data_IF_071664061754
#
_entry.id   IF_071664061754
#
_cell.length_a   1.000
_cell.length_b   1.000
_cell.length_c   1.000
_cell.angle_alpha   90.00
_cell.angle_beta   90.00
_cell.angle_gamma   90.00
#
_symmetry.space_group_name_H-M   'P 1'
#
loop_
_entity.id
_entity.type
_entity.pdbx_description
1 polymer ?
#
# COMPACT_ATOMS: atom_id res chain seq x y z
N UNK A 1 -40.77 7.12 12.51
CA UNK A 1 -39.13 6.63 12.84
C UNK A 1 -38.97 7.12 11.70
N UNK A 2 -37.29 7.96 12.10
CA UNK A 2 -36.42 8.32 10.80
C UNK A 2 -35.64 6.85 10.99
N UNK A 3 -35.37 6.12 9.66
CA UNK A 3 -35.03 4.64 9.48
C UNK A 3 -33.10 5.25 9.71
N UNK A 4 -33.52 4.80 11.02
CA UNK A 4 -31.56 4.94 11.65
C UNK A 4 -30.94 3.44 10.86
N UNK A 5 -30.08 3.42 9.75
CA UNK A 5 -28.97 2.38 9.16
C UNK A 5 -28.01 2.62 10.47
N UNK A 6 -28.09 0.77 10.97
CA UNK A 6 -27.05 1.19 11.94
C UNK A 6 -25.88 0.98 11.12
N UNK A 7 -24.81 2.24 11.54
CA UNK A 7 -23.60 2.50 10.57
C UNK A 7 -22.55 1.47 11.25
N UNK A 8 -22.17 0.57 10.76
CA UNK A 8 -21.45 -0.75 11.17
C UNK A 8 -19.89 -0.35 11.50
N UNK A 9 -19.24 0.95 11.09
CA UNK A 9 -18.17 1.76 11.10
C UNK A 9 -17.83 1.86 12.32
N UNK A 10 -16.75 1.94 12.89
CA UNK A 10 -16.57 2.17 14.61
C UNK A 10 -16.68 4.05 14.74
N UNK A 11 -16.27 3.85 15.88
CA UNK A 11 -15.94 5.60 15.71
C UNK A 11 -15.01 5.87 15.57
N UNK A 12 -14.42 7.00 14.75
CA UNK A 12 -13.31 7.77 14.15
C UNK A 12 -12.49 8.24 15.95
N UNK A 13 -11.51 8.02 16.30
CA UNK A 13 -10.98 8.16 17.38
C UNK A 13 -10.49 9.53 17.33
N UNK A 14 -9.98 10.26 16.31
CA UNK A 14 -10.00 11.37 15.68
C UNK A 14 -10.64 12.72 15.51
N UNK A 15 -11.89 12.22 15.79
CA UNK A 15 -13.33 13.32 15.96
C UNK A 15 -12.98 13.97 17.45
N UNK A 16 -12.36 13.48 18.73
CA UNK A 16 -11.89 13.84 19.54
C UNK A 16 -9.88 13.88 20.10
N UNK A 17 -9.47 14.06 19.02
CA UNK A 17 -8.08 14.19 18.78
C UNK A 17 -7.43 15.25 19.60
N UNK A 18 -8.14 16.33 19.91
CA UNK A 18 -7.53 16.95 20.58
C UNK A 18 -7.51 17.23 22.09
N UNK A 19 -8.60 16.06 22.70
CA UNK A 19 -8.53 15.48 23.70
C UNK A 19 -7.50 14.27 24.37
N UNK A 20 -7.06 13.80 23.74
CA UNK A 20 -6.77 12.33 23.84
C UNK A 20 -4.77 13.10 23.74
N UNK A 21 -4.13 12.31 24.75
CA UNK A 21 -2.73 12.54 24.68
C UNK A 21 -2.04 11.98 23.47
N UNK A 22 -0.78 11.90 23.83
CA UNK A 22 0.50 11.29 22.81
C UNK A 22 0.64 9.89 22.93
N UNK A 23 0.36 9.01 24.01
CA UNK A 23 -0.03 7.48 23.94
C UNK A 23 -1.32 7.16 23.68
N UNK A 24 -2.61 7.55 24.07
CA UNK A 24 -3.91 7.51 23.02
C UNK A 24 -4.01 7.58 21.52
N UNK A 25 -3.33 8.50 21.76
CA UNK A 25 -2.89 9.30 19.59
C UNK A 25 -2.04 8.28 19.25
N UNK A 26 -1.29 7.59 19.63
CA UNK A 26 -0.42 6.45 19.56
C UNK A 26 -1.03 5.39 19.54
N UNK A 27 -1.63 4.41 20.51
CA UNK A 27 -2.68 3.20 20.56
C UNK A 27 -3.66 3.35 18.88
N UNK A 28 -4.25 4.41 18.59
CA UNK A 28 -4.80 5.01 17.21
C UNK A 28 -4.33 3.93 16.19
N UNK A 29 -3.04 4.14 16.13
CA UNK A 29 -2.17 3.69 15.28
C UNK A 29 -1.39 2.62 15.36
N UNK A 30 -1.53 1.58 16.52
CA UNK A 30 -0.76 0.46 16.83
C UNK A 30 -1.03 -0.63 16.49
N UNK A 31 -0.98 -0.52 15.06
CA UNK A 31 -1.76 -2.47 14.30
C UNK A 31 -1.12 -3.41 14.89
N UNK A 32 -0.06 -3.60 15.66
CA UNK A 32 0.63 -4.56 16.37
C UNK A 32 -0.12 -4.84 17.52
N UNK A 33 -0.28 -4.03 18.07
CA UNK A 33 -1.31 -3.64 19.44
C UNK A 33 -2.61 -4.25 19.35
N UNK A 34 -3.18 -3.78 18.49
CA UNK A 34 -4.38 -3.82 17.54
C UNK A 34 -4.84 -5.40 17.28
N UNK A 35 -3.67 -6.21 16.83
CA UNK A 35 -4.06 -7.47 16.15
C UNK A 35 -2.93 -8.79 17.00
N UNK A 36 -3.78 -9.31 18.18
CA UNK A 36 -3.13 -9.86 19.03
C UNK A 36 -2.28 -10.81 18.82
N UNK A 37 -2.34 -11.63 17.33
CA UNK A 37 -1.45 -12.65 16.87
C UNK A 37 -0.37 -12.03 15.61
N UNK A 38 -0.11 -10.81 15.42
CA UNK A 38 0.20 -9.66 14.72
C UNK A 38 1.88 -10.17 14.39
N UNK A 39 2.71 -10.52 15.24
CA UNK A 39 3.60 -11.20 15.73
C UNK A 39 4.54 -12.54 14.96
N UNK A 40 3.26 -13.54 14.66
CA UNK A 40 3.11 -14.51 14.51
C UNK A 40 2.55 -14.60 12.68
N UNK A 41 1.44 -13.69 12.36
CA UNK A 41 1.37 -13.51 11.42
C UNK A 41 2.53 -13.02 10.47
N UNK A 42 3.37 -12.27 10.78
CA UNK A 42 4.70 -11.29 10.57
C UNK A 42 6.00 -12.40 10.01
N UNK A 43 5.93 -13.50 11.40
CA UNK A 43 6.61 -14.30 11.24
C UNK A 43 6.58 -15.30 9.99
N UNK A 44 5.09 -15.97 9.95
CA UNK A 44 5.09 -16.73 9.10
C UNK A 44 4.96 -15.99 7.32
N UNK A 45 4.63 -14.40 7.35
CA UNK A 45 4.59 -13.90 5.95
C UNK A 45 6.25 -13.89 6.00
N UNK A 46 6.90 -13.61 6.62
CA UNK A 46 8.65 -13.58 6.31
C UNK A 46 9.19 -14.85 5.68
N UNK A 47 8.65 -15.94 7.11
CA UNK A 47 9.19 -17.19 6.01
C UNK A 47 8.92 -17.60 4.37
N UNK A 48 7.57 -17.72 4.28
CA UNK A 48 7.12 -17.75 3.50
C UNK A 48 7.67 -16.86 2.22
N UNK A 49 8.06 -15.49 2.78
CA UNK A 49 8.29 -14.59 1.58
C UNK A 49 10.24 -15.24 1.55
N UNK A 50 10.88 -15.82 2.07
CA UNK A 50 12.18 -16.10 2.34
C UNK A 50 12.23 -17.55 0.98
N UNK A 51 10.60 -18.22 1.51
CA UNK A 51 10.98 -19.55 0.43
C UNK A 51 10.69 -18.87 -0.77
N UNK A 52 9.56 -18.13 -1.18
CA UNK A 52 9.40 -17.49 -2.34
C UNK A 52 10.47 -16.92 -3.45
N UNK A 53 11.49 -16.40 -2.50
CA UNK A 53 12.67 -15.37 -2.93
C UNK A 53 13.69 -16.46 -3.54
N UNK A 54 13.76 -17.68 -2.14
CA UNK A 54 14.71 -18.83 -2.87
C UNK A 54 14.23 -19.82 -3.89
N UNK A 55 12.90 -19.81 -4.54
CA UNK A 55 12.50 -19.93 -5.25
C UNK A 55 12.92 -19.44 -6.52
N UNK A 56 12.55 -18.34 -6.79
CA UNK A 56 12.95 -17.54 -7.56
C UNK A 56 13.86 -16.20 -7.50
N UNK A 57 15.30 -16.54 -7.50
CA UNK A 57 16.15 -15.90 -7.63
C UNK A 57 16.88 -14.52 -8.77
N UNK A 58 16.19 -14.89 -9.76
CA UNK A 58 16.55 -14.46 -11.02
C UNK A 58 16.58 -12.91 -11.22
N UNK A 59 15.55 -12.43 -10.66
CA UNK A 59 15.11 -10.97 -10.64
C UNK A 59 15.85 -10.11 -9.41
N UNK A 60 15.95 -10.67 -8.32
CA UNK A 60 15.86 -10.01 -7.04
C UNK A 60 17.24 -8.90 -6.58
N UNK A 61 17.26 -7.97 -6.15
CA UNK A 61 17.77 -7.08 -5.52
C UNK A 61 18.82 -6.08 -6.97
N UNK A 62 17.78 -6.13 -7.50
CA UNK A 62 18.26 -5.26 -8.98
C UNK A 62 18.18 -4.03 -8.42
N UNK A 63 19.24 -2.95 -8.81
CA UNK A 63 18.90 -1.60 -8.34
C UNK A 63 18.46 -0.80 -9.26
N UNK A 64 17.62 -0.15 -8.72
CA UNK A 64 17.18 1.59 -9.37
C UNK A 64 17.36 3.23 -9.00
N UNK A 65 18.33 2.67 -7.97
CA UNK A 65 19.02 4.21 -8.03
C UNK A 65 20.23 3.57 -6.90
N UNK A 66 21.19 4.93 -6.36
CA UNK A 66 22.19 4.46 -5.82
C UNK A 66 21.86 3.90 -4.43
N UNK A 67 21.00 4.51 -3.95
CA UNK A 67 20.75 4.11 -2.16
C UNK A 67 20.49 2.42 -2.09
N UNK A 68 21.21 1.90 -1.22
CA UNK A 68 21.44 0.62 -0.75
C UNK A 68 19.96 -0.62 -0.98
N UNK A 69 18.63 0.56 -0.14
CA UNK A 69 17.23 0.16 -0.22
C UNK A 69 16.73 0.29 -1.37
N UNK A 70 16.92 0.82 -2.63
CA UNK A 70 16.53 1.36 -4.38
C UNK A 70 16.41 0.37 -4.96
N UNK A 71 16.27 -0.94 -4.71
CA UNK A 71 16.07 -2.13 -5.46
C UNK A 71 15.04 -2.78 -5.90
N UNK A 72 14.71 -3.40 -6.48
CA UNK A 72 13.43 -4.16 -6.98
C UNK A 72 13.81 -5.41 -6.68
N UNK A 73 12.94 -6.32 -6.35
CA UNK A 73 12.49 -7.56 -6.39
C UNK A 73 11.74 -7.29 -7.54
N UNK A 74 12.20 -8.20 -8.88
CA UNK A 74 11.18 -8.39 -9.94
C UNK A 74 10.65 -9.84 -9.98
N UNK A 75 9.46 -10.43 -10.30
CA UNK A 75 8.86 -11.83 -10.70
C UNK A 75 8.22 -11.65 -11.81
N UNK A 76 8.79 -11.81 -12.86
CA UNK A 76 8.03 -11.66 -13.99
C UNK A 76 7.07 -12.86 -14.71
N UNK A 77 5.88 -12.50 -15.33
CA UNK A 77 5.00 -13.42 -16.05
C UNK A 77 5.61 -14.37 -16.90
N UNK A 78 5.44 -15.30 -17.61
CA UNK A 78 5.84 -16.28 -18.61
C UNK A 78 5.12 -15.35 -20.31
N UNK A 79 4.36 -14.50 -19.67
CA UNK A 79 3.86 -13.50 -21.25
C UNK A 79 4.73 -12.50 -20.64
N UNK A 80 5.70 -11.27 -21.13
CA UNK A 80 6.26 -10.14 -20.63
C UNK A 80 5.61 -8.89 -21.46
N UNK A 81 4.12 -9.46 -21.91
CA UNK A 81 3.39 -8.28 -21.75
C UNK A 81 2.14 -8.20 -21.14
N UNK A 82 2.17 -9.53 -20.03
CA UNK A 82 1.32 -9.72 -18.95
C UNK A 82 1.36 -8.10 -18.08
N UNK A 83 0.31 -7.48 -17.67
CA UNK A 83 -0.06 -7.03 -16.67
C UNK A 83 1.09 -7.28 -15.55
N UNK A 84 2.07 -5.98 -14.77
CA UNK A 84 2.45 -6.15 -13.61
C UNK A 84 1.63 -5.77 -12.71
N UNK A 85 1.65 -5.80 -11.22
CA UNK A 85 1.42 -5.10 -10.27
C UNK A 85 3.10 -4.86 -9.44
N UNK A 86 2.64 -3.82 -9.64
CA UNK A 86 3.71 -2.85 -8.41
C UNK A 86 3.72 -2.60 -6.79
N UNK A 87 3.79 -3.51 -6.21
CA UNK A 87 3.60 -3.78 -4.74
C UNK A 87 4.68 -3.34 -3.85
N UNK A 88 4.01 -1.76 -3.12
CA UNK A 88 5.12 -1.19 -2.25
C UNK A 88 4.61 -1.33 -1.05
N UNK A 89 5.62 -2.42 0.07
CA UNK A 89 5.84 -2.50 1.56
C UNK A 89 5.07 -1.16 2.40
N UNK A 90 4.36 -1.59 3.17
CA UNK A 90 3.91 -1.13 4.46
C UNK A 90 5.20 -0.89 5.72
N UNK A 91 5.25 -0.66 6.90
CA UNK A 91 5.46 -0.47 7.58
C UNK A 91 5.81 1.23 8.20
N UNK A 92 4.91 1.87 8.16
CA UNK A 92 5.02 3.67 8.75
C UNK A 92 6.47 3.89 7.73
N UNK A 93 6.75 3.59 7.01
CA UNK A 93 8.02 4.63 6.00
C UNK A 93 9.53 3.79 7.23
N UNK A 94 9.19 3.68 8.39
CA UNK A 94 10.24 3.37 9.17
C UNK A 94 10.59 1.63 9.55
N UNK A 95 10.04 0.61 8.77
CA UNK A 95 10.37 -0.65 9.22
C UNK A 95 10.10 -1.28 7.74
N UNK A 96 10.60 -2.57 8.00
CA UNK A 96 10.63 -3.94 6.67
C UNK A 96 11.44 -3.73 5.57
N UNK A 97 11.27 -4.54 4.47
CA UNK A 97 11.77 -4.49 3.36
C UNK A 97 11.21 -5.13 2.39
N UNK A 98 11.48 -4.75 0.91
CA UNK A 98 10.86 -5.81 -0.16
C UNK A 98 10.73 -7.13 0.08
N UNK A 99 11.93 -7.71 0.81
CA UNK A 99 12.16 -9.17 0.59
C UNK A 99 11.13 -10.03 1.43
N UNK A 100 10.31 -9.13 2.67
CA UNK A 100 9.69 -9.89 3.33
C UNK A 100 8.02 -9.90 2.74
N UNK A 101 7.84 -9.32 2.20
CA UNK A 101 6.62 -9.48 1.15
C UNK A 101 6.39 -10.35 0.22
N UNK A 102 7.70 -10.93 -0.09
CA UNK A 102 7.84 -12.06 -1.44
C UNK A 102 6.83 -12.56 -1.91
N UNK A 103 6.25 -13.58 -0.91
CA UNK A 103 5.13 -14.54 -1.07
C UNK A 103 4.49 -14.40 -1.40
N UNK A 104 3.44 -12.57 -1.56
CA UNK A 104 2.45 -11.99 -2.31
C UNK A 104 2.46 -11.64 -3.57
N UNK A 105 3.41 -12.32 -4.47
CA UNK A 105 3.88 -12.68 -5.87
C UNK A 105 3.33 -13.29 -6.30
N UNK A 106 3.04 -14.99 -5.12
CA UNK A 106 2.43 -16.02 -5.85
C UNK A 106 1.25 -16.09 -5.94
N UNK A 107 0.05 -15.49 -5.37
CA UNK A 107 -1.60 -16.09 -6.15
C UNK A 107 -1.49 -14.83 -8.07
N UNK A 108 -0.79 -14.06 -7.83
CA UNK A 108 -0.65 -13.22 -8.98
C UNK A 108 0.01 -14.03 -9.99
N UNK A 109 1.68 -14.16 -10.07
CA UNK A 109 2.49 -14.94 -10.60
C UNK A 109 1.57 -16.44 -11.18
N UNK A 110 0.71 -16.70 -10.34
CA UNK A 110 -0.32 -18.09 -10.45
C UNK A 110 -1.17 -17.29 -11.46
N UNK A 111 -1.75 -16.44 -11.52
CA UNK A 111 -2.95 -15.71 -12.55
C UNK A 111 -2.14 -15.29 -13.72
N UNK A 112 -0.89 -15.71 -14.32
CA UNK A 112 -0.20 -14.95 -14.94
C UNK A 112 0.23 -13.30 -14.87
N UNK A 113 0.60 -12.70 -13.81
CA UNK A 113 0.66 -11.28 -14.06
C UNK A 113 2.24 -11.67 -13.55
N UNK A 114 2.87 -10.22 -13.85
CA UNK A 114 4.38 -10.00 -13.53
C UNK A 114 3.76 -9.27 -12.12
N UNK A 115 5.14 -9.13 -11.03
CA UNK A 115 5.27 -8.44 -9.74
C UNK A 115 6.75 -8.32 -9.62
N UNK A 116 6.15 -6.72 -9.54
CA UNK A 116 7.62 -5.77 -8.85
C UNK A 116 7.41 -5.17 -7.75
N UNK A 117 8.48 -5.54 -6.86
CA UNK A 117 8.53 -5.19 -5.56
C UNK A 117 9.58 -3.92 -5.01
N UNK A 118 9.46 -2.81 -5.11
CA UNK A 118 10.45 -1.65 -5.19
C UNK A 118 10.53 -2.15 -3.38
N UNK A 119 11.65 -1.92 -2.77
CA UNK A 119 12.49 -1.15 -1.61
C UNK A 119 12.22 0.38 -1.88
N UNK A 120 12.68 0.63 -0.48
CA UNK A 120 13.24 1.94 -0.33
C UNK A 120 13.62 2.51 1.10
N UNK A 121 14.49 3.68 1.12
CA UNK A 121 15.35 4.47 2.27
C UNK A 121 14.01 4.19 3.30
N UNK A 122 14.66 4.06 5.04
CA UNK A 122 13.81 4.38 5.61
C UNK A 122 13.58 5.45 6.48
N UNK A 123 13.13 6.24 7.25
CA UNK A 123 13.30 7.47 7.91
C UNK A 123 13.93 6.60 9.47
N UNK A 124 14.57 7.17 10.22
CA UNK A 124 15.09 8.62 9.69
C UNK A 124 16.15 9.04 8.84
N UNK A 125 16.70 7.75 8.29
CA UNK A 125 17.47 8.25 7.21
C UNK A 125 17.46 8.66 6.09
N UNK A 126 15.61 8.66 5.58
CA UNK A 126 15.32 10.18 4.30
C UNK A 126 14.43 10.70 4.95
N UNK A 127 13.85 11.23 4.82
CA UNK A 127 12.52 12.35 4.83
C UNK A 127 11.57 11.91 3.89
N UNK A 128 10.22 11.95 4.35
CA UNK A 128 8.80 11.47 3.77
C UNK A 128 9.00 11.80 2.56
N UNK A 129 9.35 12.93 2.10
CA UNK A 129 10.11 13.33 0.62
C UNK A 129 10.62 12.88 -0.02
N UNK A 130 11.53 12.42 0.52
CA UNK A 130 13.00 11.57 -0.22
C UNK A 130 12.28 9.93 -0.25
N UNK A 131 11.40 9.73 0.40
CA UNK A 131 11.11 8.03 0.34
C UNK A 131 9.80 8.78 -0.75
N UNK A 132 8.79 8.90 -1.21
CA UNK A 132 8.00 9.51 -1.98
C UNK A 132 9.10 9.78 -3.35
N UNK A 133 9.87 10.54 -3.24
CA UNK A 133 10.83 10.92 -4.34
C UNK A 133 11.51 9.55 -5.15
N UNK A 134 11.70 8.05 -3.95
CA UNK A 134 12.49 7.26 -4.62
C UNK A 134 11.18 6.14 -5.36
N UNK A 135 10.20 6.29 -4.81
CA UNK A 135 9.50 5.50 -5.36
C UNK A 135 8.58 6.12 -7.20
N UNK A 136 8.91 7.39 -6.99
CA UNK A 136 8.93 7.93 -8.39
C UNK A 136 10.12 7.79 -9.18
N UNK A 137 11.38 7.46 -8.97
CA UNK A 137 11.91 6.88 -9.73
C UNK A 137 12.30 5.58 -9.91
N UNK A 138 11.56 4.74 -8.54
CA UNK A 138 11.30 3.43 -9.11
C UNK A 138 10.95 2.49 -10.31
N UNK A 139 9.65 3.80 -10.42
CA UNK A 139 8.51 3.91 -11.66
C UNK A 139 9.07 4.01 -13.15
N UNK A 140 9.79 5.27 -12.73
CA UNK A 140 10.49 5.43 -14.15
C UNK A 140 11.59 4.53 -14.63
N UNK A 141 12.20 4.26 -13.73
CA UNK A 141 13.14 3.03 -13.83
C UNK A 141 12.55 1.84 -14.34
N UNK A 142 11.07 1.31 -13.67
CA UNK A 142 10.65 -0.01 -14.36
C UNK A 142 9.99 0.53 -15.45
N UNK A 143 9.22 1.68 -15.78
CA UNK A 143 9.22 1.88 -17.00
C UNK A 143 9.74 1.83 -18.41
N UNK A 144 11.10 2.34 -18.00
CA UNK A 144 12.34 2.44 -19.15
C UNK A 144 12.82 0.77 -19.43
N UNK A 145 13.34 0.10 -17.86
CA UNK A 145 13.64 -1.36 -17.85
C UNK A 145 13.25 -2.65 -17.61
N UNK A 146 12.18 -2.12 -17.45
CA UNK A 146 11.15 -3.50 -17.13
C UNK A 146 10.77 -4.39 -18.56
N UNK A 147 10.80 -4.07 -19.48
CA UNK A 147 10.80 -4.65 -20.93
C UNK A 147 12.08 -5.76 -20.96
N UNK A 148 13.13 -5.35 -20.60
CA UNK A 148 14.60 -5.97 -20.30
C UNK A 148 14.68 -7.36 -19.17
N UNK A 149 13.87 -7.08 -18.26
CA UNK A 149 13.66 -8.21 -17.05
C UNK A 149 12.02 -8.87 -17.53
N UNK A 150 11.42 -9.09 -18.18
CA UNK A 150 10.16 -9.69 -18.59
C UNK A 150 8.93 -8.75 -18.60
N UNK A 151 8.95 -7.37 -17.77
CA UNK A 151 7.83 -6.46 -17.08
C UNK A 151 7.74 -5.28 -18.62
N UNK A 152 6.88 -5.63 -19.42
CA UNK A 152 6.52 -4.58 -20.67
C UNK A 152 4.84 -4.42 -20.36
N UNK A 153 4.02 -5.13 -19.50
CA UNK A 153 2.88 -4.97 -19.29
C UNK A 153 2.28 -3.75 -18.91
N UNK A 154 1.12 -3.70 -18.93
CA UNK A 154 0.03 -2.50 -18.02
C UNK A 154 0.47 -2.44 -16.36
N UNK A 155 1.05 -1.35 -15.74
CA UNK A 155 1.25 -1.53 -14.42
C UNK A 155 -0.12 -0.92 -13.47
N UNK A 156 -0.49 -1.80 -12.65
CA UNK A 156 -1.72 -1.49 -11.12
C UNK A 156 -0.01 -0.84 -10.19
N UNK A 157 -0.50 0.04 -9.44
CA UNK A 157 0.72 0.38 -8.54
C UNK A 157 -0.16 -0.01 -6.93
N UNK A 158 0.17 -1.44 -6.39
CA UNK A 158 -0.50 -1.34 -5.12
C UNK A 158 0.47 -0.96 -4.02
N UNK A 159 -0.18 -1.29 -2.59
CA UNK A 159 0.87 -0.88 -1.45
C UNK A 159 -0.08 -0.66 -0.35
N UNK A 160 0.65 -1.44 0.57
CA UNK A 160 -0.32 -2.13 1.91
C UNK A 160 0.24 -1.08 3.20
N UNK A 161 -1.02 -0.11 4.09
CA UNK A 161 -0.51 0.76 5.20
C UNK A 161 0.35 2.03 4.12
N UNK A 162 1.43 2.76 4.53
CA UNK A 162 2.40 3.17 4.55
C UNK A 162 2.84 3.02 3.12
N UNK A 163 3.21 2.12 2.45
CA UNK A 163 2.88 1.77 1.11
C UNK A 163 1.59 2.24 0.26
N UNK A 164 0.68 1.77 0.84
CA UNK A 164 -0.87 2.45 -0.17
C UNK A 164 -0.73 4.40 0.04
N UNK A 165 -0.59 4.56 1.34
CA UNK A 165 -0.05 5.94 0.52
C UNK A 165 0.96 6.66 -0.30
N UNK A 166 1.72 5.61 -0.61
CA UNK A 166 2.43 5.95 -1.61
C UNK A 166 2.47 5.66 -2.91
N UNK A 167 1.06 4.66 -2.89
CA UNK A 167 0.58 4.07 -4.06
C UNK A 167 -0.61 5.24 -4.35
N UNK A 168 -1.05 5.89 -3.36
CA UNK A 168 -2.00 6.37 -3.86
C UNK A 168 -1.50 8.17 -4.33
N UNK A 169 -1.02 8.50 -3.73
CA UNK A 169 0.26 9.37 -3.88
C UNK A 169 0.73 9.59 -5.64
N UNK A 170 1.15 8.16 -5.95
CA UNK A 170 1.92 8.32 -7.29
C UNK A 170 0.67 7.56 -8.14
N UNK A 171 -0.78 7.87 -7.97
CA UNK A 171 -1.66 7.85 -8.96
C UNK A 171 -1.54 7.89 -10.57
N UNK A 172 -1.40 9.42 -10.27
CA UNK A 172 -1.15 9.98 -11.12
C UNK A 172 0.54 9.95 -12.18
N UNK A 173 1.32 8.87 -11.75
CA UNK A 173 2.83 8.97 -12.20
C UNK A 173 2.28 8.49 -13.93
N UNK A 174 2.55 8.46 -15.16
CA UNK A 174 2.52 8.48 -16.15
C UNK A 174 2.59 6.98 -16.81
N UNK A 175 3.51 6.25 -16.20
CA UNK A 175 3.86 4.44 -15.70
C UNK A 175 2.54 3.67 -15.72
N UNK A 176 1.69 4.42 -14.59
CA UNK A 176 0.65 3.70 -13.59
C UNK A 176 -0.48 3.96 -14.88
N UNK A 177 -1.32 2.48 -14.71
CA UNK A 177 -2.69 2.64 -15.75
C UNK A 177 -3.69 2.67 -14.59
N UNK A 178 -3.41 2.21 -13.30
CA UNK A 178 -4.20 2.03 -12.22
C UNK A 178 -3.72 1.85 -11.13
N UNK A 179 -5.05 2.15 -9.72
CA UNK A 179 -4.22 1.37 -7.97
C UNK A 179 -5.02 0.54 -7.40
N UNK A 180 -4.29 -0.44 -6.90
CA UNK A 180 -4.96 -1.01 -5.18
C UNK A 180 -4.60 -0.22 -3.88
N UNK A 181 -5.03 0.54 -3.43
CA UNK A 181 -4.86 0.63 -1.91
C UNK A 181 -5.29 0.16 -0.68
N UNK A 182 -4.33 -0.59 -0.41
CA UNK A 182 -4.74 -1.76 1.28
C UNK A 182 -4.23 -1.18 2.81
N UNK A 183 -5.72 -1.03 3.28
CA UNK A 183 -4.75 -0.71 4.44
C UNK A 183 -4.28 0.65 4.82
N UNK A 184 -4.52 1.82 4.33
CA UNK A 184 -4.00 3.11 4.04
C UNK A 184 -3.97 4.17 4.98
N UNK A 185 -3.21 5.22 4.93
CA UNK A 185 -2.61 6.11 5.94
C UNK A 185 -2.79 7.25 4.41
N UNK A 186 -4.02 8.06 5.19
CA UNK A 186 -4.44 8.97 3.93
C UNK A 186 -3.83 10.60 4.04
N UNK A 187 -4.06 10.86 5.60
CA UNK A 187 -3.74 11.94 6.14
C UNK A 187 -2.58 11.68 7.07
N UNK A 188 -1.71 12.67 7.06
CA UNK A 188 -0.07 12.24 7.48
C UNK A 188 -0.46 13.75 8.83
N UNK A 189 -1.02 14.38 9.17
CA UNK A 189 -1.30 15.53 10.31
C UNK A 189 -1.67 14.38 11.74
N UNK A 190 -2.53 13.72 11.82
CA UNK A 190 -2.39 12.61 13.20
C UNK A 190 -1.41 12.15 13.55
N UNK A 191 0.00 11.56 12.43
CA UNK A 191 1.15 10.85 12.44
C UNK A 191 1.87 11.27 13.35
N UNK A 192 1.80 13.02 13.04
CA UNK A 192 2.90 13.57 13.55
C UNK A 192 2.58 13.96 15.31
N UNK A 193 1.17 13.40 15.74
CA UNK A 193 1.09 13.85 17.00
C UNK A 193 1.45 12.28 17.71
N UNK A 194 1.95 11.57 17.01
CA UNK A 194 2.29 10.29 17.60
C UNK A 194 3.39 9.59 18.03
N UNK A 195 4.11 8.81 18.07
CA UNK A 195 5.45 8.24 18.57
C UNK A 195 6.16 7.87 17.39
N UNK A 196 5.54 7.63 16.00
CA UNK A 196 5.73 7.85 14.78
C UNK A 196 6.77 8.73 14.20
N UNK A 197 6.53 10.10 14.77
CA UNK A 197 6.94 10.86 14.15
C UNK A 197 8.53 11.36 14.98
N UNK A 198 8.88 10.41 15.73
CA UNK A 198 10.15 10.90 16.46
C UNK A 198 11.41 10.35 15.32
N UNK A 199 10.56 10.05 14.13
CA UNK A 199 11.52 9.38 13.12
C UNK A 199 11.14 10.31 11.89
N UNK A 200 10.11 10.26 11.63
CA UNK A 200 9.39 10.88 10.71
C UNK A 200 9.30 12.40 10.61
N UNK A 201 9.72 12.92 11.68
CA UNK A 201 10.00 14.63 11.80
C UNK A 201 9.30 15.00 10.93
N UNK A 202 7.44 15.10 10.59
CA UNK A 202 7.43 15.78 9.72
C UNK A 202 6.58 17.36 9.41
N UNK A 203 7.21 17.30 8.65
CA UNK A 203 7.06 19.43 8.66
C UNK A 203 5.48 18.81 8.28
N UNK A 204 5.38 20.77 8.30
CA UNK A 204 3.62 20.74 7.70
C UNK A 204 3.75 21.00 6.29
N UNK A 205 5.00 21.13 5.50
CA UNK A 205 4.82 21.21 3.77
C UNK A 205 4.59 19.62 3.56
N UNK A 206 5.55 18.78 4.14
CA UNK A 206 5.48 17.45 3.80
C UNK A 206 3.81 16.60 4.24
N UNK A 207 3.01 17.16 5.35
CA UNK A 207 1.86 17.13 5.75
C UNK A 207 1.10 17.59 4.48
N UNK A 208 0.68 18.39 4.29
CA UNK A 208 0.28 19.32 3.04
C UNK A 208 0.07 18.56 1.88
N UNK A 209 0.96 18.46 1.32
CA UNK A 209 2.13 18.00 0.19
C UNK A 209 1.98 16.38 -0.14
N UNK A 210 1.95 16.20 0.85
CA UNK A 210 2.24 14.16 0.77
C UNK A 210 1.13 13.27 1.37
N UNK A 211 -0.07 13.86 1.95
CA UNK A 211 -1.39 13.35 2.36
C UNK A 211 -2.24 12.99 1.36
N UNK A 212 -2.48 12.01 0.49
CA UNK A 212 -3.28 12.13 -0.23
C UNK A 212 -5.03 12.68 0.05
N UNK A 213 -5.13 12.77 1.10
CA UNK A 213 -6.62 13.43 1.22
C UNK A 213 -6.50 15.14 1.13
N UNK A 214 -4.86 15.49 1.35
CA UNK A 214 -5.20 16.60 1.19
C UNK A 214 -4.73 17.75 -0.40
N UNK A 215 -4.91 16.63 -1.25
CA UNK A 215 -3.84 16.46 -2.76
C UNK A 215 -5.56 16.67 -3.89
N UNK A 216 -4.95 16.58 -5.10
CA UNK A 216 -6.26 17.10 -6.49
C UNK A 216 -6.50 15.62 -6.37
N UNK A 217 -7.90 14.91 -7.14
CA UNK A 217 -8.14 13.76 -7.04
C UNK A 217 -7.57 13.58 -8.55
N UNK A 218 -6.86 12.57 -8.65
CA UNK A 218 -6.63 11.64 -10.12
C UNK A 218 -7.54 10.76 -10.64
N UNK A 219 -8.07 10.97 -11.54
CA UNK A 219 -8.71 10.43 -12.44
C UNK A 219 -8.66 9.12 -13.00
N UNK A 220 -7.96 8.19 -12.53
CA UNK A 220 -7.31 6.83 -12.62
C UNK A 220 -8.01 6.05 -11.85
N UNK A 221 -8.50 4.88 -12.57
CA UNK A 221 -8.96 3.46 -11.38
C UNK A 221 -8.23 3.51 -10.07
N UNK A 222 -8.81 3.69 -8.84
CA UNK A 222 -8.16 2.87 -7.74
C UNK A 222 -8.62 2.29 -6.71
N UNK A 223 -9.37 1.16 -6.64
CA UNK A 223 -9.22 0.20 -5.47
C UNK A 223 -8.75 0.61 -4.24
N UNK A 224 -9.71 0.89 -2.91
CA UNK A 224 -9.36 1.47 -1.45
C UNK A 224 -9.44 -0.06 -0.90
N UNK A 225 -9.00 -1.20 -0.20
CA UNK A 225 -9.36 -2.08 0.44
C UNK A 225 -8.99 -2.03 2.48
N UNK A 226 -9.93 -2.51 2.97
CA UNK A 226 -9.55 -2.10 4.39
C UNK A 226 -10.34 -3.90 5.09
N UNK A 227 -9.21 -4.01 5.90
CA UNK A 227 -9.86 -4.97 6.63
C UNK A 227 -10.79 -5.01 7.87
N UNK A 228 -12.26 -5.44 7.94
CA UNK A 228 -12.92 -5.08 8.79
C UNK A 228 -13.15 -5.04 10.25
N UNK A 229 -11.79 -5.55 10.55
CA UNK A 229 -11.33 -5.49 11.59
C UNK A 229 -9.79 -5.02 12.29
N UNK A 230 -9.53 -3.94 11.22
CA UNK A 230 -8.34 -3.11 11.14
C UNK A 230 -8.98 -1.99 12.32
N UNK A 231 -7.52 -1.22 13.29
CA UNK A 231 -7.99 -0.26 13.74
C UNK A 231 -9.14 0.91 13.19
N UNK A 232 -9.62 1.78 13.99
CA UNK A 232 -10.65 2.46 13.22
C UNK A 232 -9.87 3.77 12.49
N UNK A 233 -8.56 3.70 12.70
CA UNK A 233 -8.76 5.37 12.25
C UNK A 233 -7.89 4.90 10.53
N UNK A 234 -7.90 3.58 10.57
CA UNK A 234 -7.32 2.78 8.77
C UNK A 234 -8.75 2.77 8.24
N UNK A 235 -9.92 2.35 8.75
CA UNK A 235 -10.98 2.16 8.29
C UNK A 235 -11.73 3.16 7.68
N UNK A 236 -11.42 4.10 8.51
CA UNK A 236 -11.90 5.92 8.47
C UNK A 236 -10.98 6.35 7.36
N UNK A 237 -9.85 6.37 7.08
CA UNK A 237 -8.62 6.58 6.27
C UNK A 237 -9.50 6.31 4.78
N UNK A 238 -9.53 4.83 4.86
CA UNK A 238 -9.65 4.02 3.26
C UNK A 238 -11.20 4.65 2.94
N UNK A 239 -12.39 4.84 3.75
CA UNK A 239 -13.52 5.71 3.54
C UNK A 239 -13.57 6.69 2.89
N UNK A 240 -12.39 7.72 3.89
CA UNK A 240 -12.24 9.27 3.72
C UNK A 240 -11.91 9.55 2.35
N UNK A 241 -10.93 8.82 2.24
CA UNK A 241 -10.42 8.76 0.54
C UNK A 241 -10.95 8.24 -0.71
N UNK A 242 -11.90 7.46 -0.04
CA UNK A 242 -12.80 6.74 -1.13
C UNK A 242 -14.04 7.66 -1.55
N UNK A 243 -14.57 8.87 -0.22
CA UNK A 243 -15.78 9.46 -0.08
C UNK A 243 -15.15 11.09 -1.20
N UNK A 244 -14.08 11.48 -0.85
CA UNK A 244 -13.28 12.14 -1.58
C UNK A 244 -13.24 12.04 -3.08
N UNK A 245 -12.95 10.65 -3.38
CA UNK A 245 -12.81 10.42 -4.90
C UNK A 245 -14.13 10.44 -5.41
N UNK A 246 -14.93 9.58 -4.61
CA UNK A 246 -16.49 10.14 -5.38
C UNK A 246 -16.95 10.71 -5.96
N UNK A 247 -16.59 11.97 -4.34
CA UNK A 247 -17.42 12.85 -4.65
C UNK A 247 -16.28 13.77 -5.98
N UNK A 248 -15.16 13.26 -6.40
CA UNK A 248 -14.89 13.94 -8.14
C UNK A 248 -15.40 13.42 -9.35
N UNK A 249 -16.17 12.15 -9.18
CA UNK A 249 -16.65 10.94 -9.75
C UNK A 249 -15.45 10.43 -9.92
N UNK A 250 -14.21 10.14 -9.49
CA UNK A 250 -13.20 9.45 -10.33
C UNK A 250 -12.98 7.39 -9.90
N UNK A 251 -12.74 7.04 -10.92
CA UNK A 251 -13.19 5.75 -10.73
C UNK A 251 -12.71 4.49 -9.74
N UNK A 252 -13.19 3.86 -8.94
CA UNK A 252 -12.61 2.52 -8.23
C UNK A 252 -13.45 2.59 -7.38
N UNK A 253 -13.34 1.35 -6.21
CA UNK A 253 -14.05 0.92 -5.55
C UNK A 253 -13.49 0.49 -4.11
N UNK A 254 -14.52 0.90 -3.39
CA UNK A 254 -14.13 0.77 -1.79
C UNK A 254 -14.65 -0.93 -1.51
N UNK A 255 -13.48 -1.78 -0.97
CA UNK A 255 -13.61 -2.68 -0.58
C UNK A 255 -13.43 -3.28 0.75
N UNK A 256 -14.38 -3.31 1.11
CA UNK A 256 -14.18 -3.92 2.87
C UNK A 256 -13.92 -5.45 2.38
N UNK A 257 -12.63 -5.94 3.95
CA UNK A 257 -12.70 -7.27 3.31
C UNK A 257 -13.27 -7.70 4.52
N UNK A 258 -14.05 -8.85 4.94
CA UNK A 258 -14.78 -9.04 6.01
C UNK A 258 -13.82 -10.17 6.75
N UNK A 259 -14.02 -9.91 8.11
CA UNK A 259 -13.27 -10.67 8.81
C UNK A 259 -11.20 -10.40 8.66
N UNK A 260 -10.77 -9.61 8.07
CA UNK A 260 -9.26 -9.68 7.92
C UNK A 260 -8.94 -8.09 9.18
N UNK A 261 -8.03 -8.31 9.41
CA UNK A 261 -6.98 -7.31 10.11
C UNK A 261 -6.18 -7.03 9.16
N UNK A 262 -5.38 -5.70 9.99
CA UNK A 262 -4.59 -5.18 9.45
C UNK A 262 -3.13 -5.88 8.42
N UNK A 263 -2.96 -6.78 9.33
CA UNK A 263 -2.08 -8.07 8.31
C UNK A 263 -2.45 -9.13 7.51
N UNK A 264 -3.98 -9.27 8.16
CA UNK A 264 -4.20 -11.10 7.14
C UNK A 264 -5.11 -10.48 6.00
N UNK A 265 -4.80 -9.38 5.62
CA UNK A 265 -5.92 -8.71 4.56
C UNK A 265 -4.84 -8.98 3.57
N UNK A 266 -3.64 -8.82 3.77
CA UNK A 266 -2.50 -9.46 2.58
C UNK A 266 -2.76 -10.70 2.27
N UNK A 267 -3.28 -11.93 2.87
CA UNK A 267 -3.39 -12.87 2.16
C UNK A 267 -4.62 -12.87 1.13
N UNK A 268 -5.06 -11.93 0.98
CA UNK A 268 -6.21 -12.03 -0.48
C UNK A 268 -5.44 -12.15 -1.58
N UNK A 269 -3.64 -12.06 -1.44
CA UNK A 269 -2.56 -12.32 -2.61
C UNK A 269 -1.62 -13.42 -3.09
N UNK A 270 -2.65 -14.65 -1.74
CA UNK A 270 -1.77 -15.40 -1.99
C UNK A 270 -2.13 -16.45 -2.53
N UNK A 271 -3.42 -16.41 -3.30
CA UNK A 271 -3.93 -17.52 -4.43
C UNK A 271 -4.56 -16.60 -5.52
N UNK A 272 -4.48 -17.55 -7.12
CA UNK A 272 -4.60 -16.66 -7.93
C UNK A 272 -6.67 -16.14 -7.40
N UNK A 273 -7.32 -16.94 -6.87
CA UNK A 273 -8.69 -16.47 -6.92
C UNK A 273 -8.95 -15.78 -5.49
N UNK A 274 -7.48 -14.99 -4.82
CA UNK A 274 -7.34 -14.23 -4.01
C UNK A 274 -8.25 -12.96 -4.03
N UNK A 275 -9.16 -12.52 -2.78
CA UNK A 275 -9.90 -11.14 -3.21
C UNK A 275 -8.97 -10.14 -3.71
N UNK A 276 -7.76 -9.68 -3.75
CA UNK A 276 -6.99 -9.07 -3.94
C UNK A 276 -6.46 -8.89 -4.95
N UNK A 277 -6.09 -10.35 -5.67
CA UNK A 277 -5.91 -10.31 -7.15
C UNK A 277 -7.09 -10.28 -7.89
N UNK A 278 -8.05 -10.70 -7.64
CA UNK A 278 -9.27 -10.53 -8.33
C UNK A 278 -9.58 -9.24 -8.59
N UNK A 279 -9.45 -8.18 -7.46
CA UNK A 279 -9.43 -6.50 -7.30
C UNK A 279 -8.58 -5.82 -8.34
N UNK A 280 -7.29 -6.35 -8.16
CA UNK A 280 -6.09 -6.07 -9.23
C UNK A 280 -6.81 -6.07 -10.76
N UNK A 281 -7.24 -7.32 -11.50
CA UNK A 281 -7.38 -7.67 -12.44
C UNK A 281 -9.13 -6.97 -12.60
N UNK A 282 -9.64 -6.42 -12.12
CA UNK A 282 -10.89 -6.10 -12.29
C UNK A 282 -10.66 -4.57 -12.53
N UNK A 283 -9.31 -3.79 -12.65
CA UNK A 283 -9.05 -2.62 -12.27
C UNK A 283 -8.50 -2.34 -13.63
N UNK A 284 -8.40 -3.28 -14.44
CA UNK A 284 -8.00 -3.51 -15.93
C UNK A 284 -8.26 -3.53 -17.19
N UNK A 285 -9.97 -4.04 -16.78
CA UNK A 285 -10.78 -4.57 -17.45
C UNK A 285 -11.96 -3.49 -17.53
N UNK A 286 -12.04 -2.55 -16.28
CA UNK A 286 -13.18 -1.31 -16.28
C UNK A 286 -12.42 -0.15 -17.05
N UNK A 287 -11.29 -0.44 -17.31
CA UNK A 287 -10.70 0.74 -17.96
C UNK A 287 -10.41 0.46 -19.86
N UNK A 288 -11.41 -0.22 -20.41
CA UNK A 288 -11.53 -0.39 -21.42
C UNK A 288 -13.16 0.42 -22.13
#
# INVERSE_FOLDING_TARGET
MPFILDDPTPPDPRRRWADLDRAARGAAYDNNAGVPDSAAQVAARNAASAEYRAAHPAGLDIPYAGAERAAFDLYPAADPRAPCLVFVHGGYWQRNARADFACFAEGLNAAGWSVAMPGYTLAPEASLAGIVAEIGAALDWLAAHGPEHGIGGKIVLSGWSAGAQLAAFHLGHPAVAAGLAISGVYDLAPIRDTYLNDKLALTDAEIATLSPLRLPVIPKPLAIAYGSRELPALVHDGRNLHALRSAAHAPGILMPVPGADHFSILNGFRRPDGMLVRAAQALLEDAR
#
